data_IF_454248979653
#
_entry.id   IF_454248979653
#
_cell.length_a   1.000
_cell.length_b   1.000
_cell.length_c   1.000
_cell.angle_alpha   90.00
_cell.angle_beta   90.00
_cell.angle_gamma   90.00
#
_symmetry.space_group_name_H-M   'P 1'
#
loop_
_entity.id
_entity.type
_entity.pdbx_description
1 polymer ?
#
# COMPACT_ATOMS: atom_id res chain seq x y z
N UNK A 1 -2.41 20.64 7.66
CA UNK A 1 -2.11 20.13 6.28
C UNK A 1 -2.00 20.96 5.33
N UNK A 2 -0.85 21.37 4.70
CA UNK A 2 -0.43 22.09 3.63
C UNK A 2 -1.02 21.49 2.90
N UNK A 3 -2.43 21.66 2.11
CA UNK A 3 -2.47 21.44 0.77
C UNK A 3 -1.67 22.00 -0.27
N UNK A 4 -1.25 21.31 -1.36
CA UNK A 4 -0.30 21.65 -1.78
C UNK A 4 -0.93 22.42 -3.01
N UNK A 5 -1.45 23.57 -2.89
CA UNK A 5 -2.02 24.59 -3.86
C UNK A 5 -0.89 24.66 -5.13
N UNK A 6 -1.96 24.70 -6.50
CA UNK A 6 -0.56 24.86 -7.47
C UNK A 6 -0.63 26.35 -7.48
N UNK A 7 -0.02 26.85 -8.39
CA UNK A 7 0.34 28.54 -9.02
C UNK A 7 -0.83 29.18 -9.60
N UNK A 8 -1.99 28.76 -10.46
CA UNK A 8 -3.29 29.22 -10.63
C UNK A 8 -3.82 29.25 -9.10
N UNK A 9 -4.68 28.35 -8.45
CA UNK A 9 -5.03 28.56 -7.49
C UNK A 9 -4.39 29.33 -6.72
N UNK A 10 -3.63 30.11 -6.26
CA UNK A 10 -2.72 30.43 -5.80
C UNK A 10 -3.04 32.09 -6.14
N UNK A 11 -3.04 32.14 -7.38
CA UNK A 11 -3.45 33.44 -8.03
C UNK A 11 -4.85 34.02 -8.13
N UNK A 12 -5.59 32.58 -7.79
CA UNK A 12 -7.14 32.74 -7.96
C UNK A 12 -7.41 33.09 -9.83
N UNK A 13 -6.78 32.44 -10.48
CA UNK A 13 -6.87 32.34 -11.83
C UNK A 13 -6.97 31.19 -12.88
N UNK A 14 -7.40 31.46 -13.79
CA UNK A 14 -8.02 29.84 -14.55
C UNK A 14 -6.36 29.62 -14.99
N UNK A 15 -6.52 27.92 -15.38
CA UNK A 15 -5.39 27.63 -16.42
C UNK A 15 -5.13 28.09 -17.48
N UNK A 16 -5.92 28.53 -18.09
CA UNK A 16 -6.23 29.32 -19.35
C UNK A 16 -5.81 30.66 -19.25
N UNK A 17 -5.69 31.29 -18.22
CA UNK A 17 -5.64 32.98 -18.43
C UNK A 17 -4.43 33.12 -19.12
N UNK A 18 -4.94 34.32 -19.50
CA UNK A 18 -3.78 35.02 -20.29
C UNK A 18 -2.94 35.78 -19.39
N UNK A 19 -1.98 36.45 -20.29
CA UNK A 19 -1.32 37.40 -19.45
C UNK A 19 -1.85 38.46 -18.45
N UNK A 20 -2.64 39.01 -19.15
CA UNK A 20 -3.62 40.08 -18.88
C UNK A 20 -3.94 39.74 -17.30
N UNK A 21 -4.49 38.53 -17.42
CA UNK A 21 -5.30 38.07 -16.22
C UNK A 21 -4.27 37.97 -14.89
N UNK A 22 -2.94 37.35 -15.42
CA UNK A 22 -1.83 36.93 -14.33
C UNK A 22 -1.79 37.85 -13.66
N UNK A 23 -1.28 39.23 -14.60
CA UNK A 23 -0.92 40.35 -13.87
C UNK A 23 -1.83 41.26 -13.06
N UNK A 24 -3.14 40.99 -13.52
CA UNK A 24 -3.94 41.97 -12.71
C UNK A 24 -4.42 40.85 -11.45
N UNK A 25 -4.67 39.54 -11.18
CA UNK A 25 -4.22 39.06 -9.98
C UNK A 25 -3.76 39.22 -9.35
N UNK A 26 -2.25 39.29 -9.72
CA UNK A 26 -1.30 39.43 -9.47
C UNK A 26 -0.90 40.84 -8.34
N UNK A 27 -1.41 41.80 -9.55
CA UNK A 27 -1.27 43.23 -8.79
C UNK A 27 -2.72 43.37 -7.37
N UNK A 28 -3.62 42.58 -7.45
CA UNK A 28 -5.31 43.08 -6.48
C UNK A 28 -4.78 42.11 -4.82
N UNK A 29 -3.55 40.96 -5.56
CA UNK A 29 -3.30 39.77 -4.32
C UNK A 29 -1.70 40.69 -3.38
N UNK A 30 -1.17 41.12 -4.42
CA UNK A 30 0.19 42.29 -3.88
C UNK A 30 -0.11 42.58 -2.96
N UNK A 31 -1.47 43.68 -3.33
CA UNK A 31 -1.87 44.97 -2.56
C UNK A 31 -2.39 44.51 -1.24
N UNK A 32 -3.05 42.91 -1.34
CA UNK A 32 -3.38 42.87 0.07
C UNK A 32 -2.89 41.88 0.91
N UNK A 33 -1.25 41.54 0.45
CA UNK A 33 -0.35 40.87 1.20
C UNK A 33 0.59 41.96 1.40
N UNK A 34 1.20 43.22 1.24
CA UNK A 34 2.00 44.16 1.07
C UNK A 34 2.48 44.41 2.57
N UNK A 35 3.37 44.08 3.07
CA UNK A 35 3.85 43.49 4.27
C UNK A 35 3.70 45.40 5.27
N UNK A 36 3.72 46.22 4.16
CA UNK A 36 3.61 47.86 4.46
C UNK A 36 2.04 48.33 5.13
N UNK A 37 1.55 47.81 4.89
CA UNK A 37 -0.05 47.35 4.82
C UNK A 37 -0.95 46.76 6.01
N UNK A 38 0.13 45.88 6.13
CA UNK A 38 -0.48 44.40 7.47
C UNK A 38 0.32 44.45 8.34
N UNK A 39 0.67 45.62 9.11
CA UNK A 39 1.80 45.53 10.25
C UNK A 39 1.96 44.44 11.65
N UNK A 40 0.29 44.07 11.57
CA UNK A 40 0.17 42.93 12.36
C UNK A 40 0.15 41.63 11.91
N UNK A 41 0.08 40.92 10.73
CA UNK A 41 0.53 39.71 10.13
C UNK A 41 1.81 39.57 9.97
N UNK A 42 2.52 40.49 10.09
CA UNK A 42 4.70 41.00 9.73
C UNK A 42 4.40 40.19 10.76
N UNK A 43 4.47 40.50 11.98
CA UNK A 43 4.61 40.06 13.05
C UNK A 43 4.64 38.43 13.28
N UNK A 44 3.73 37.74 12.65
CA UNK A 44 3.22 36.69 12.76
C UNK A 44 4.02 35.57 11.82
N UNK A 45 4.92 35.84 11.26
CA UNK A 45 5.23 35.23 9.49
C UNK A 45 4.54 34.94 8.43
N UNK A 46 3.34 34.71 9.03
CA UNK A 46 2.11 34.46 8.07
C UNK A 46 1.77 34.89 6.42
N UNK A 47 2.02 36.29 6.69
CA UNK A 47 1.72 37.75 5.61
C UNK A 47 3.37 37.08 5.15
N UNK A 48 3.95 36.96 5.05
CA UNK A 48 5.40 36.99 4.35
C UNK A 48 5.77 35.61 3.44
N UNK A 49 5.07 34.24 4.26
CA UNK A 49 4.67 33.14 3.51
C UNK A 49 4.07 33.35 2.24
N UNK A 50 2.85 34.01 2.74
CA UNK A 50 1.62 33.86 1.49
C UNK A 50 2.17 35.43 0.46
N UNK A 51 2.43 36.13 0.45
CA UNK A 51 3.22 36.87 -0.34
C UNK A 51 4.29 36.74 -1.06
N UNK A 52 5.13 35.71 -0.65
CA UNK A 52 6.47 34.71 -1.43
C UNK A 52 5.50 33.57 -2.18
N UNK A 53 4.58 33.37 -1.67
CA UNK A 53 4.01 31.81 -2.87
C UNK A 53 3.09 33.06 -4.22
N UNK A 54 2.39 34.14 -3.63
CA UNK A 54 1.78 34.84 -4.86
C UNK A 54 3.37 35.20 -5.66
N UNK A 55 3.90 36.09 -5.48
CA UNK A 55 5.43 36.24 -5.98
C UNK A 55 5.89 35.44 -7.05
N UNK A 56 6.27 33.72 -6.25
CA UNK A 56 6.97 32.88 -6.65
C UNK A 56 5.61 32.31 -7.87
N UNK A 57 4.39 32.06 -7.67
CA UNK A 57 3.39 32.14 -8.62
C UNK A 57 3.11 32.92 -10.15
N UNK A 58 3.20 34.09 -9.77
CA UNK A 58 3.59 35.03 -10.45
C UNK A 58 4.75 34.75 -11.58
N UNK A 59 5.85 35.11 -11.22
CA UNK A 59 7.47 34.86 -11.63
C UNK A 59 7.57 33.42 -12.66
N UNK A 60 6.54 32.16 -12.02
CA UNK A 60 6.54 31.29 -12.95
C UNK A 60 5.65 31.18 -14.22
N UNK A 61 4.42 32.01 -13.48
CA UNK A 61 3.13 31.70 -14.73
C UNK A 61 3.36 33.23 -16.03
N UNK A 62 4.23 33.81 -15.46
CA UNK A 62 4.05 35.18 -16.62
C UNK A 62 5.27 35.30 -17.78
N UNK A 63 6.37 34.37 -17.11
CA UNK A 63 7.14 33.53 -18.02
C UNK A 63 6.61 32.68 -19.18
N UNK A 64 6.55 32.51 -20.06
CA UNK A 64 5.94 31.48 -21.37
C UNK A 64 6.73 30.18 -20.80
N UNK A 65 8.07 30.24 -20.74
CA UNK A 65 8.61 28.80 -21.11
C UNK A 65 8.74 28.67 -19.48
N UNK A 66 8.76 29.16 -18.50
CA UNK A 66 8.44 28.66 -16.45
C UNK A 66 6.87 27.93 -17.08
N UNK A 67 6.19 28.88 -17.42
CA UNK A 67 4.55 28.56 -17.06
C UNK A 67 4.29 27.33 -17.59
N UNK A 68 5.31 27.14 -19.02
CA UNK A 68 5.13 25.77 -20.14
C UNK A 68 6.08 24.32 -19.61
N UNK A 69 6.86 24.77 -18.91
CA UNK A 69 7.52 23.54 -17.48
C UNK A 69 6.81 22.83 -16.71
N UNK A 70 6.26 24.10 -16.06
CA UNK A 70 5.08 24.12 -14.80
C UNK A 70 4.27 23.11 -14.89
N UNK A 71 3.81 23.61 -16.18
CA UNK A 71 1.89 23.01 -16.98
C UNK A 71 2.33 21.65 -17.23
N UNK A 72 3.83 21.35 -17.83
CA UNK A 72 4.12 20.03 -18.43
C UNK A 72 4.84 19.08 -17.06
N UNK A 73 5.34 19.45 -16.24
CA UNK A 73 5.11 18.80 -14.48
C UNK A 73 4.06 18.50 -13.79
N UNK A 74 2.67 19.55 -14.15
CA UNK A 74 1.26 19.17 -13.47
C UNK A 74 0.82 17.95 -13.86
N UNK A 75 1.47 17.64 -15.47
CA UNK A 75 0.05 17.11 -16.41
C UNK A 75 0.86 15.67 -16.20
N UNK A 76 2.35 15.47 -15.68
CA UNK A 76 3.02 14.26 -15.89
C UNK A 76 3.07 13.56 -14.27
N UNK A 77 2.00 14.70 -13.40
CA UNK A 77 2.42 14.25 -12.02
C UNK A 77 0.47 14.26 -11.58
N UNK A 78 -0.45 14.47 -12.75
CA UNK A 78 -2.02 14.01 -12.89
C UNK A 78 -1.79 12.58 -13.31
N UNK A 79 -1.34 12.64 -14.56
CA UNK A 79 -1.18 11.48 -15.10
C UNK A 79 -0.51 9.87 -14.31
N UNK A 80 0.79 10.23 -13.74
CA UNK A 80 1.29 9.39 -12.94
C UNK A 80 -0.01 8.91 -11.46
N UNK A 81 -0.61 10.05 -11.33
CA UNK A 81 -1.55 9.44 -9.87
C UNK A 81 -2.75 8.98 -10.38
N UNK A 82 -2.75 9.22 -11.66
CA UNK A 82 -4.23 8.28 -12.35
C UNK A 82 -3.82 6.90 -13.06
N UNK A 83 -2.53 6.81 -13.46
CA UNK A 83 -1.50 5.43 -14.09
C UNK A 83 -1.82 4.61 -12.35
N UNK A 84 -1.70 5.22 -11.11
CA UNK A 84 -1.34 4.80 -10.48
C UNK A 84 -2.72 4.08 -9.31
N UNK A 85 -4.04 4.97 -9.87
CA UNK A 85 -5.14 4.48 -9.02
C UNK A 85 -5.66 3.61 -10.18
N UNK A 86 -5.55 3.76 -11.55
CA UNK A 86 -6.05 2.69 -12.48
C UNK A 86 -5.11 0.71 -12.24
N UNK A 87 -3.94 1.35 -12.42
CA UNK A 87 -2.99 -0.21 -11.83
C UNK A 87 -3.73 -0.83 -9.99
N UNK A 88 -3.89 0.35 -9.38
CA UNK A 88 -4.31 -0.29 -7.78
C UNK A 88 -5.47 -1.02 -8.01
N UNK A 89 -6.83 -0.35 -8.97
CA UNK A 89 -8.20 -0.51 -9.05
C UNK A 89 -7.98 -2.01 -9.68
N UNK A 90 -6.95 -2.54 -10.76
CA UNK A 90 -6.86 -3.27 -11.16
C UNK A 90 -6.59 -4.62 -10.23
N UNK A 91 -5.43 -3.98 -9.56
CA UNK A 91 -5.10 -5.30 -8.25
C UNK A 91 -5.99 -5.63 -7.44
N UNK A 92 -6.73 -4.69 -6.83
CA UNK A 92 -7.81 -4.50 -6.19
C UNK A 92 -8.81 -5.88 -6.70
N UNK A 93 -9.46 -5.85 -8.28
CA UNK A 93 -10.24 -6.18 -8.96
C UNK A 93 -9.95 -7.86 -9.26
N UNK A 94 -8.31 -7.90 -9.55
CA UNK A 94 -7.80 -9.40 -9.35
C UNK A 94 -7.80 -10.19 -8.19
N UNK A 95 -7.75 -9.26 -6.76
CA UNK A 95 -7.80 -9.84 -5.80
C UNK A 95 -9.19 -10.20 -5.30
N UNK A 96 -10.02 -9.68 -5.92
CA UNK A 96 -11.22 -10.20 -5.54
C UNK A 96 -12.18 -11.24 -5.91
N UNK A 97 -11.35 -11.49 -7.18
CA UNK A 97 -11.37 -12.31 -8.44
C UNK A 97 -10.98 -13.79 -8.32
N UNK A 98 -9.44 -13.28 -7.40
CA UNK A 98 -9.03 -14.75 -6.79
C UNK A 98 -9.61 -15.02 -5.84
N UNK A 99 -9.92 -14.49 -4.65
CA UNK A 99 -10.81 -14.95 -3.20
C UNK A 99 -11.87 -15.61 -3.80
N UNK A 100 -12.59 -14.95 -4.79
CA UNK A 100 -13.77 -15.99 -5.30
C UNK A 100 -13.81 -17.45 -5.96
N UNK A 101 -12.84 -16.96 -6.76
CA UNK A 101 -12.25 -18.32 -7.00
C UNK A 101 -11.59 -19.27 -5.77
N UNK A 102 -10.96 -19.18 -4.95
CA UNK A 102 -10.13 -19.54 -3.67
C UNK A 102 -11.49 -19.92 -2.79
N UNK A 103 -12.31 -19.21 -2.75
CA UNK A 103 -13.83 -19.96 -2.04
C UNK A 103 -14.32 -21.47 -3.14
N UNK A 104 -14.32 -20.85 -4.05
CA UNK A 104 -15.17 -22.48 -4.99
C UNK A 104 -13.68 -23.16 -4.75
N UNK A 105 -13.18 -23.46 -4.48
CA UNK A 105 -12.46 -24.42 -4.33
C UNK A 105 -11.15 -24.58 -5.58
N UNK A 106 -11.31 -23.37 -6.76
CA UNK A 106 -10.73 -23.53 -8.14
C UNK A 106 -9.45 -22.58 -7.98
N UNK A 107 -8.21 -23.52 -7.07
CA UNK A 107 -7.49 -22.95 -6.47
C UNK A 107 -6.36 -22.77 -7.30
N UNK A 108 -6.06 -23.10 -8.49
CA UNK A 108 -5.09 -23.04 -9.51
C UNK A 108 -5.69 -21.68 -10.39
N UNK A 109 -7.18 -21.39 -10.43
CA UNK A 109 -7.30 -20.30 -10.86
C UNK A 109 -7.09 -18.72 -10.28
N UNK A 110 -7.73 -19.42 -8.34
CA UNK A 110 -6.88 -18.39 -7.49
C UNK A 110 -5.32 -17.69 -7.57
N UNK A 111 -4.69 -18.96 -7.73
CA UNK A 111 -2.85 -18.33 -7.92
C UNK A 111 -2.91 -17.24 -9.27
N UNK A 112 -3.61 -17.71 -10.15
CA UNK A 112 -3.65 -16.39 -11.19
C UNK A 112 -3.87 -15.68 -11.43
N UNK A 113 -5.31 -15.09 -10.44
CA UNK A 113 -5.47 -14.02 -10.24
C UNK A 113 -4.77 -13.00 -8.79
N UNK A 114 -4.16 -13.84 -8.06
CA UNK A 114 -3.29 -13.22 -7.10
C UNK A 114 -1.92 -12.90 -7.26
N UNK A 115 -1.67 -13.89 -8.61
CA UNK A 115 -0.37 -13.37 -9.24
C UNK A 115 -0.33 -12.32 -9.82
N UNK A 116 -1.73 -11.97 -11.03
CA UNK A 116 -1.92 -10.13 -11.20
C UNK A 116 -1.76 -9.19 -9.62
N UNK A 117 -2.55 -9.77 -9.09
CA UNK A 117 -3.13 -8.88 -7.83
C UNK A 117 -0.93 -8.29 -7.28
N UNK A 118 -0.23 -9.10 -7.10
CA UNK A 118 0.92 -8.76 -6.42
C UNK A 118 1.75 -8.46 -7.49
N UNK A 119 1.54 -8.74 -8.88
CA UNK A 119 2.32 -7.40 -9.88
C UNK A 119 2.09 -6.55 -10.03
N UNK A 120 1.08 -6.20 -9.88
CA UNK A 120 0.28 -5.22 -10.30
C UNK A 120 0.80 -3.93 -9.00
N UNK A 121 -0.09 -4.32 -7.51
CA UNK A 121 0.89 -3.82 -6.36
C UNK A 121 1.19 -4.89 -5.24
N UNK A 122 2.96 -4.55 -5.39
CA UNK A 122 3.65 -5.24 -4.80
C UNK A 122 3.76 -4.81 -3.33
N UNK A 123 2.93 -3.82 -3.22
CA UNK A 123 3.41 -3.11 -1.40
C UNK A 123 2.09 -4.00 -0.43
N UNK A 124 1.21 -4.83 -1.17
CA UNK A 124 0.04 -5.41 -0.41
C UNK A 124 0.28 -6.56 0.11
N UNK A 125 0.60 -6.53 1.44
CA UNK A 125 0.52 -8.06 2.19
C UNK A 125 -0.08 -9.08 2.14
N UNK A 126 -1.27 -8.47 1.92
CA UNK A 126 -2.82 -9.52 1.99
C UNK A 126 -2.76 -10.36 0.58
N UNK A 127 -2.21 -9.61 -0.28
CA UNK A 127 -2.18 -10.15 -1.63
C UNK A 127 -0.76 -11.07 -1.53
N UNK A 128 0.18 -11.17 -1.19
CA UNK A 128 1.21 -12.27 -0.93
C UNK A 128 0.48 -13.58 -0.23
N UNK A 129 0.18 -13.32 0.87
CA UNK A 129 -0.43 -13.86 1.56
C UNK A 129 -1.60 -14.86 1.03
N UNK A 130 -2.65 -14.47 0.35
CA UNK A 130 -3.49 -15.47 -0.41
C UNK A 130 -3.09 -15.58 -1.40
N UNK A 131 -1.79 -15.54 -2.03
CA UNK A 131 -1.24 -16.00 -3.04
C UNK A 131 -0.39 -17.17 -2.55
N UNK A 132 0.30 -17.66 -1.42
CA UNK A 132 0.80 -18.34 -0.02
C UNK A 132 -0.15 -19.72 -0.05
N UNK A 133 -1.14 -19.42 -0.04
CA UNK A 133 -2.01 -20.02 0.79
C UNK A 133 -2.82 -20.47 -0.63
N UNK A 134 -3.22 -19.76 -1.78
CA UNK A 134 -3.63 -20.90 -3.25
C UNK A 134 -2.73 -21.54 -3.64
N UNK A 135 -1.21 -21.17 -3.78
CA UNK A 135 -0.38 -22.16 -4.21
C UNK A 135 -0.29 -23.90 -3.63
N UNK A 136 0.09 -23.08 -2.14
CA UNK A 136 -0.28 -24.84 -1.40
C UNK A 136 -1.30 -25.24 -1.52
N UNK A 137 -2.62 -25.01 -1.81
CA UNK A 137 -4.13 -25.61 -2.07
C UNK A 137 -3.94 -25.84 -3.37
N UNK A 138 -3.32 -25.68 -4.79
CA UNK A 138 -3.51 -25.96 -5.49
C UNK A 138 -2.15 -26.91 -5.79
N UNK A 139 -1.82 -27.45 -5.01
CA UNK A 139 -0.54 -28.53 -4.71
C UNK A 139 1.08 -28.11 -5.76
N UNK A 140 0.68 -26.59 -5.85
CA UNK A 140 1.60 -26.02 -6.32
C UNK A 140 3.01 -25.83 -5.52
N UNK A 141 4.51 -25.50 -5.89
CA UNK A 141 5.54 -25.11 -5.26
C UNK A 141 5.36 -25.28 -3.83
N UNK A 142 6.22 -25.83 -2.77
CA UNK A 142 6.36 -25.43 -1.79
C UNK A 142 7.24 -24.30 -1.07
N UNK A 143 8.15 -24.00 -2.33
CA UNK A 143 9.08 -22.56 -1.86
C UNK A 143 8.37 -21.70 -2.37
N UNK A 144 7.85 -21.35 -3.91
CA UNK A 144 6.64 -20.88 -3.97
C UNK A 144 5.81 -19.82 -3.40
N UNK A 145 4.90 -20.65 -2.41
CA UNK A 145 4.58 -20.41 -1.17
C UNK A 145 5.02 -19.97 -0.11
N UNK A 146 5.82 -20.45 0.50
CA UNK A 146 6.71 -20.37 1.50
C UNK A 146 7.07 -18.54 1.07
N UNK A 147 7.96 -18.29 -0.02
CA UNK A 147 8.27 -17.44 -0.68
C UNK A 147 7.13 -15.98 -0.56
N UNK A 148 6.23 -16.17 -1.12
CA UNK A 148 5.12 -15.30 -1.06
C UNK A 148 4.42 -15.28 0.46
N UNK A 149 4.44 -16.31 1.25
CA UNK A 149 4.05 -15.81 2.61
C UNK A 149 4.92 -15.01 3.41
N UNK A 150 6.32 -15.04 2.96
CA UNK A 150 7.67 -14.65 4.06
C UNK A 150 7.44 -13.19 3.36
N UNK A 151 7.53 -12.97 2.12
CA UNK A 151 7.16 -11.63 1.84
C UNK A 151 6.02 -11.03 2.12
N UNK A 152 5.00 -11.47 2.32
CA UNK A 152 3.61 -10.35 3.03
C UNK A 152 4.36 -10.39 4.46
N UNK A 153 5.22 -11.08 5.31
CA UNK A 153 5.84 -10.92 6.65
C UNK A 153 6.59 -9.46 6.53
N UNK A 154 7.12 -9.61 5.33
CA UNK A 154 8.78 -8.55 5.03
C UNK A 154 7.56 -7.49 4.81
N UNK A 155 6.46 -7.11 4.56
CA UNK A 155 6.00 -6.08 4.54
C UNK A 155 5.16 -5.62 5.35
N UNK A 156 4.35 -6.55 6.39
CA UNK A 156 3.84 -6.18 7.58
C UNK A 156 4.29 -6.83 8.60
N UNK A 157 5.22 -7.46 9.21
CA UNK A 157 6.28 -7.98 10.09
C UNK A 157 5.19 -7.80 11.64
N UNK A 158 4.18 -7.19 11.84
CA UNK A 158 3.57 -7.63 13.22
C UNK A 158 2.27 -7.90 12.90
N UNK A 159 2.11 -8.28 11.64
CA UNK A 159 0.66 -9.14 11.55
C UNK A 159 0.84 -10.21 11.58
N UNK A 160 -0.17 -11.14 12.66
CA UNK A 160 -0.39 -12.52 12.81
C UNK A 160 -0.68 -13.14 11.63
N UNK A 161 -1.55 -12.55 11.15
CA UNK A 161 -2.31 -14.13 10.10
C UNK A 161 -1.18 -14.17 8.88
N UNK A 162 -0.21 -13.27 8.59
CA UNK A 162 0.82 -13.45 7.75
C UNK A 162 1.54 -14.81 8.29
N UNK A 163 2.18 -14.91 9.66
CA UNK A 163 2.70 -15.79 10.28
C UNK A 163 1.60 -17.30 10.35
N UNK A 164 0.48 -17.49 10.26
CA UNK A 164 -0.18 -18.42 10.43
C UNK A 164 -0.64 -18.89 9.19
N UNK A 165 -0.88 -17.74 8.02
CA UNK A 165 -0.37 -18.04 7.07
C UNK A 165 0.62 -19.26 6.02
N UNK A 166 1.68 -18.75 6.86
CA UNK A 166 2.88 -19.66 6.56
C UNK A 166 3.44 -20.75 7.14
N UNK A 167 2.34 -20.98 8.66
CA UNK A 167 2.43 -22.24 9.34
C UNK A 167 1.61 -23.39 8.44
N UNK A 168 0.69 -22.74 8.18
CA UNK A 168 -0.54 -23.11 7.29
C UNK A 168 0.15 -24.12 6.09
N UNK A 169 1.33 -23.32 5.24
CA UNK A 169 1.61 -23.86 4.58
C UNK A 169 2.70 -24.84 4.49
N UNK A 170 3.42 -24.63 5.81
CA UNK A 170 4.76 -25.87 6.30
C UNK A 170 3.31 -27.06 6.88
N UNK A 171 2.61 -26.99 7.43
CA UNK A 171 1.68 -27.73 7.91
C UNK A 171 0.82 -28.93 7.16
N UNK A 172 0.65 -27.90 5.63
CA UNK A 172 0.10 -28.78 4.71
C UNK A 172 1.34 -29.51 4.23
N UNK A 173 2.57 -29.07 4.35
CA UNK A 173 3.96 -30.13 3.77
C UNK A 173 4.21 -30.72 4.37
N UNK A 174 3.69 -30.98 5.55
CA UNK A 174 4.13 -32.13 6.21
C UNK A 174 5.15 -31.62 7.28
N UNK A 175 5.68 -30.58 7.37
CA UNK A 175 6.67 -29.99 8.02
C UNK A 175 5.97 -29.21 9.19
N UNK A 176 5.80 -30.02 10.22
CA UNK A 176 5.00 -30.00 11.46
C UNK A 176 5.94 -28.98 12.20
N UNK A 177 7.31 -29.35 12.20
CA UNK A 177 8.24 -28.37 13.91
C UNK A 177 8.08 -27.05 12.98
N UNK A 178 8.38 -26.52 11.65
CA UNK A 178 8.41 -25.43 11.22
C UNK A 178 7.28 -24.99 11.28
N UNK A 179 6.04 -25.61 11.20
CA UNK A 179 4.77 -24.92 11.27
C UNK A 179 4.76 -24.69 12.79
N UNK A 180 4.83 -25.31 13.93
CA UNK A 180 4.82 -25.14 15.11
C UNK A 180 5.60 -23.76 15.47
N UNK A 181 6.68 -23.89 14.73
CA UNK A 181 7.08 -22.00 15.27
C UNK A 181 6.40 -21.39 14.22
N UNK A 182 6.23 -21.63 13.48
CA UNK A 182 5.11 -20.33 13.27
C UNK A 182 4.00 -19.38 13.70
N UNK A 183 3.33 -21.25 13.99
CA UNK A 183 1.87 -21.04 14.72
C UNK A 183 2.13 -20.49 16.18
N UNK A 184 3.66 -20.51 17.03
CA UNK A 184 3.71 -19.50 17.89
C UNK A 184 4.38 -18.45 17.75
N UNK A 185 5.03 -17.92 16.62
CA UNK A 185 4.99 -16.26 15.78
C UNK A 185 4.00 -15.98 15.70
N UNK A 186 2.90 -16.65 15.31
CA UNK A 186 1.64 -15.61 15.64
C UNK A 186 0.63 -15.49 16.37
N UNK A 187 1.28 -16.19 17.73
CA UNK A 187 0.61 -16.21 18.82
C UNK A 187 1.19 -15.04 19.71
N UNK A 188 2.76 -14.85 19.51
CA UNK A 188 3.30 -13.91 20.16
C UNK A 188 2.41 -12.09 20.24
N UNK A 189 2.32 -12.21 18.98
CA UNK A 189 1.51 -10.90 18.04
C UNK A 189 -0.01 -10.99 18.58
N UNK A 190 -0.75 -11.91 18.62
CA UNK A 190 -1.98 -12.02 19.14
C UNK A 190 -2.49 -13.22 19.58
N UNK A 191 -2.29 -13.48 21.14
CA UNK A 191 -2.26 -14.76 21.92
C UNK A 191 -3.74 -14.93 21.82
N UNK A 192 -4.59 -14.44 21.03
CA UNK A 192 -6.29 -14.76 21.51
C UNK A 192 -6.42 -14.96 20.00
N UNK A 193 -5.65 -15.37 19.45
CA UNK A 193 -5.53 -15.91 17.72
C UNK A 193 -6.25 -17.06 18.24
N UNK A 194 -7.48 -17.75 17.69
CA UNK A 194 -8.39 -19.23 18.11
C UNK A 194 -7.58 -20.40 17.04
N UNK A 195 -7.58 -19.34 15.39
CA UNK A 195 -6.86 -20.47 14.54
C UNK A 195 -5.92 -20.86 14.74
N UNK A 196 -4.52 -19.82 15.61
CA UNK A 196 -3.25 -20.73 15.57
C UNK A 196 -3.26 -21.30 16.88
N UNK A 197 -3.65 -21.22 17.84
CA UNK A 197 -3.80 -21.70 18.77
C UNK A 197 -4.18 -23.29 18.78
N UNK A 198 -5.77 -23.61 17.73
CA UNK A 198 -6.01 -24.71 17.39
C UNK A 198 -5.18 -25.43 16.25
N UNK A 199 -4.18 -24.97 15.59
CA UNK A 199 -3.38 -25.77 15.01
C UNK A 199 -2.01 -26.22 15.39
N UNK A 200 -1.93 -25.17 16.07
CA UNK A 200 -0.38 -25.10 17.00
C UNK A 200 -0.84 -26.89 18.19
N UNK A 201 -2.11 -27.14 18.39
CA UNK A 201 -2.53 -28.30 18.93
C UNK A 201 -2.07 -29.35 18.40
N UNK A 202 -3.02 -29.30 16.90
CA UNK A 202 -3.16 -30.52 15.75
C UNK A 202 -1.70 -30.63 15.63
N UNK A 203 -0.40 -30.14 15.29
CA UNK A 203 0.78 -29.85 15.48
C UNK A 203 1.47 -30.68 16.73
N UNK A 204 1.40 -30.61 17.73
CA UNK A 204 1.53 -30.58 19.01
C UNK A 204 1.18 -32.09 19.33
N UNK A 205 0.02 -32.83 18.61
CA UNK A 205 -0.74 -34.32 18.78
C UNK A 205 -0.06 -34.80 18.19
N UNK A 206 0.29 -34.84 16.81
CA UNK A 206 0.91 -35.74 15.65
C UNK A 206 2.37 -36.68 16.62
N UNK A 207 2.74 -35.85 17.20
CA UNK A 207 4.67 -35.92 17.68
C UNK A 207 4.14 -37.15 18.73
N UNK A 208 2.82 -37.24 19.55
CA UNK A 208 2.81 -37.97 20.29
C UNK A 208 2.18 -39.12 19.89
N UNK A 209 1.75 -39.42 18.63
CA UNK A 209 1.59 -40.33 18.31
C UNK A 209 2.12 -41.63 17.18
N UNK A 210 2.91 -40.71 17.21
CA UNK A 210 4.19 -41.64 16.49
C UNK A 210 5.03 -42.19 17.44
N UNK A 211 4.87 -41.57 18.41
CA UNK A 211 6.13 -41.93 19.65
C UNK A 211 5.39 -42.96 20.03
N UNK A 212 3.94 -43.23 20.66
CA UNK A 212 3.13 -44.47 20.70
C UNK A 212 3.29 -45.76 20.28
N UNK A 213 3.65 -45.75 18.90
CA UNK A 213 3.84 -46.82 17.97
C UNK A 213 4.97 -47.76 17.77
N UNK A 214 6.13 -46.92 18.47
CA UNK A 214 7.54 -47.67 18.65
C UNK A 214 7.45 -48.48 19.53
N UNK A 215 7.10 -47.86 20.66
CA UNK A 215 7.01 -48.47 22.17
C UNK A 215 5.71 -49.78 22.90
N UNK A 216 5.34 -49.79 21.89
CA UNK A 216 4.05 -50.90 22.53
C UNK A 216 3.76 -51.63 22.07
N UNK A 217 5.14 -52.62 21.49
CA UNK A 217 5.16 -54.29 21.61
C UNK A 217 6.01 -54.93 22.25
N UNK A 218 5.86 -54.97 24.08
CA UNK A 218 6.14 -56.02 24.36
C UNK A 218 5.35 -57.26 25.10
#
# INVERSE_FOLDING_TARGET
MSENRDYYSILGVDRMAGEAEIKAAYRKLALMHHPDRNPGESRAGLASTSFQAVNEAYHTLIDKEKRARYNKALTEKAAGVEGATVQSNQAEMSYRYGLEAYKTSQFKRAVEYFRVSVKLNPKKAIYFNRLGLAIIKANGPLEDAKASCERAIQIEMYNPEHYLSLGIVYQTAGMNDKARDQFKEALKWDPKNVQAQKRLEMVGKGDKGFLGGIFGKK
#
